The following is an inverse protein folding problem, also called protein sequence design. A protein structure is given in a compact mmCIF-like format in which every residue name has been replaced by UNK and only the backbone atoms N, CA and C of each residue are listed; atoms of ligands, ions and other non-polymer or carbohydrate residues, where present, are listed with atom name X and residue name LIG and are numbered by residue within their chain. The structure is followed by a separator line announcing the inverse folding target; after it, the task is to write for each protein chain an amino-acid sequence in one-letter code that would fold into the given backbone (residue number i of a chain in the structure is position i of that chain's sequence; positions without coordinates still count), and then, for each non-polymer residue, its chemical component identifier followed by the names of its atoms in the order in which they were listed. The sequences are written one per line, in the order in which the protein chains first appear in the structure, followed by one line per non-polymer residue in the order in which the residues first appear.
data_IF_535694626630
#
_entry.id   IF_535694626630
#
_cell.length_a   1.000
_cell.length_b   1.000
_cell.length_c   1.000
_cell.angle_alpha   90.00
_cell.angle_beta   90.00
_cell.angle_gamma   90.00
#
_symmetry.space_group_name_H-M   'P 1'
#
loop_
_entity.id
_entity.type
_entity.pdbx_description
1 polymer ?
#
# COMPACT_ATOMS: atom_id res chain seq x y z
N UNK A 1 -18.52 -9.03 18.02
CA UNK A 1 -17.89 -8.24 17.01
C UNK A 1 -17.28 -7.28 17.49
N UNK A 2 -15.80 -6.35 17.52
CA UNK A 2 -15.25 -5.90 17.89
C UNK A 2 -15.42 -4.67 17.27
N UNK A 3 -15.63 -3.42 18.27
CA UNK A 3 -15.77 -1.91 17.31
C UNK A 3 -14.59 -1.42 17.46
N UNK A 4 -14.28 -0.97 15.98
CA UNK A 4 -13.29 0.03 15.82
C UNK A 4 -13.52 1.19 16.16
N UNK A 5 -12.59 2.09 16.65
CA UNK A 5 -12.10 3.32 17.40
C UNK A 5 -12.92 4.22 15.78
N UNK A 6 -11.90 4.49 14.94
CA UNK A 6 -11.89 4.77 13.79
C UNK A 6 -11.52 4.09 12.66
N UNK A 7 -11.38 4.57 11.32
CA UNK A 7 -10.66 4.11 10.20
C UNK A 7 -9.62 5.00 9.92
N UNK A 8 -8.47 4.24 9.36
CA UNK A 8 -7.47 5.36 9.23
C UNK A 8 -7.43 6.57 8.44
N UNK A 9 -8.20 6.57 7.12
CA UNK A 9 -8.79 7.78 6.68
C UNK A 9 -8.90 8.82 7.34
N UNK A 10 -9.58 9.21 8.17
CA UNK A 10 -10.05 9.80 9.68
C UNK A 10 -8.66 10.33 10.20
N UNK A 11 -8.08 9.23 10.16
CA UNK A 11 -6.78 9.75 11.79
C UNK A 11 -5.86 10.98 10.84
N UNK A 12 -5.69 9.57 9.55
CA UNK A 12 -4.63 10.79 7.95
C UNK A 12 -5.10 11.66 7.77
N UNK A 13 -6.37 11.96 7.77
CA UNK A 13 -7.12 13.55 7.64
C UNK A 13 -7.05 14.42 8.79
N UNK A 14 -7.28 14.13 10.29
CA UNK A 14 -7.07 14.31 11.48
C UNK A 14 -5.37 15.10 11.51
N UNK A 15 -4.92 14.06 11.72
CA UNK A 15 -3.17 14.62 11.18
C UNK A 15 -2.76 15.55 10.42
N UNK A 16 -3.74 15.43 8.99
CA UNK A 16 -3.08 16.40 8.25
C UNK A 16 -3.94 17.91 8.73
N UNK A 17 -5.05 18.12 8.86
CA UNK A 17 -5.35 19.49 9.37
C UNK A 17 -4.49 19.62 10.37
N UNK A 18 -3.81 18.88 11.52
CA UNK A 18 -3.35 19.52 12.28
C UNK A 18 -1.56 19.77 12.25
N UNK A 19 -1.24 19.07 10.93
CA UNK A 19 0.66 18.83 10.48
C UNK A 19 0.83 18.30 11.16
N UNK A 20 0.18 17.07 11.76
CA UNK A 20 0.68 16.20 13.24
C UNK A 20 1.19 14.83 12.19
N UNK A 21 2.68 15.48 11.87
CA UNK A 21 3.64 13.89 11.19
C UNK A 21 3.38 12.28 11.88
N UNK A 22 3.54 11.59 11.48
CA UNK A 22 3.97 10.04 12.44
C UNK A 22 5.78 10.26 12.48
N UNK A 23 5.94 10.06 13.86
CA UNK A 23 7.19 9.39 14.15
C UNK A 23 7.79 8.56 13.19
N UNK A 24 8.86 7.76 13.05
CA UNK A 24 9.57 7.28 12.31
C UNK A 24 9.23 5.58 12.63
N UNK A 25 9.43 5.83 14.29
CA UNK A 25 8.98 4.73 14.92
C UNK A 25 7.51 4.46 14.91
N UNK A 26 6.34 5.33 14.97
CA UNK A 26 5.14 4.78 14.77
C UNK A 26 4.88 4.35 13.34
N UNK A 27 5.42 4.56 12.24
CA UNK A 27 4.82 4.34 11.12
C UNK A 27 5.74 2.96 10.92
N UNK A 28 6.75 2.63 11.50
CA UNK A 28 7.51 1.18 11.53
C UNK A 28 6.45 0.69 11.57
N UNK A 29 5.35 0.97 13.06
CA UNK A 29 4.95 0.02 13.93
C UNK A 29 3.65 -0.37 13.36
N UNK A 30 3.20 0.42 12.56
CA UNK A 30 1.89 0.09 11.47
C UNK A 30 2.55 -0.55 10.41
N UNK A 31 3.67 -0.40 9.71
CA UNK A 31 4.15 -1.28 8.39
C UNK A 31 4.14 -2.44 9.11
N UNK A 32 4.85 -2.92 9.99
CA UNK A 32 5.09 -4.18 10.73
C UNK A 32 4.05 -4.89 10.87
N UNK A 33 2.94 -4.23 11.84
CA UNK A 33 1.27 -4.92 11.96
C UNK A 33 1.04 -5.44 10.93
N UNK A 34 0.89 -4.36 9.64
CA UNK A 34 -0.03 -4.77 8.52
C UNK A 34 0.70 -5.58 7.66
N UNK A 35 2.10 -5.72 7.77
CA UNK A 35 2.78 -6.24 6.48
C UNK A 35 2.41 -7.95 7.34
N UNK A 36 2.24 -7.85 8.69
CA UNK A 36 2.73 -9.42 9.02
C UNK A 36 0.66 -9.73 9.23
N UNK A 37 0.22 -9.24 8.85
CA UNK A 37 -1.98 -9.45 8.25
C UNK A 37 -1.48 -9.77 6.89
N UNK A 38 -1.06 -9.11 6.03
CA UNK A 38 -1.02 -9.28 4.70
C UNK A 38 -0.15 -10.14 3.87
N UNK A 39 0.85 -10.61 4.79
CA UNK A 39 1.55 -12.35 4.73
C UNK A 39 0.89 -13.29 5.25
N UNK A 40 0.26 -13.01 5.97
CA UNK A 40 -0.85 -14.27 6.55
C UNK A 40 -1.89 -14.74 5.82
N UNK A 41 -2.72 -13.26 4.88
CA UNK A 41 -3.30 -13.56 4.07
C UNK A 41 -2.99 -14.29 2.58
N UNK A 42 -1.72 -13.59 2.70
CA UNK A 42 -1.01 -14.43 1.40
C UNK A 42 -0.48 -15.59 0.99
N UNK A 43 0.01 -16.39 3.14
CA UNK A 43 0.06 -17.22 3.29
C UNK A 43 -0.97 -18.61 2.53
N UNK A 44 -2.41 -18.12 3.12
CA UNK A 44 -3.96 -18.17 2.97
C UNK A 44 -4.08 -18.20 1.19
N UNK A 45 -3.45 -17.76 0.53
CA UNK A 45 -3.94 -17.69 -0.70
C UNK A 45 -4.73 -16.74 -1.10
N UNK A 46 -4.98 -15.71 -0.14
CA UNK A 46 -6.21 -14.77 0.20
C UNK A 46 -5.35 -13.38 -0.72
N UNK A 47 -6.02 -12.51 -1.50
CA UNK A 47 -5.59 -11.30 -1.98
C UNK A 47 -7.10 -9.91 -1.88
N UNK A 48 -6.24 -9.03 -1.36
CA UNK A 48 -7.45 -8.20 -0.36
C UNK A 48 -8.21 -6.97 -1.87
N UNK A 49 -7.34 -6.44 -2.89
CA UNK A 49 -7.50 -6.79 -4.20
C UNK A 49 -8.45 -4.62 -3.86
N UNK A 50 -8.28 -4.24 -2.72
CA UNK A 50 -8.72 -2.56 -2.46
C UNK A 50 -8.25 -2.34 -1.22
N UNK A 51 -6.77 -2.24 -0.64
CA UNK A 51 -6.23 -1.70 -0.32
C UNK A 51 -6.26 -0.25 0.23
N UNK A 52 -6.76 0.06 0.69
CA UNK A 52 -6.24 1.92 1.20
C UNK A 52 -6.78 2.15 3.09
N UNK A 53 -6.61 3.43 2.97
CA UNK A 53 -6.85 3.83 4.60
C UNK A 53 -8.33 3.58 5.09
N UNK A 54 -9.41 3.79 4.26
CA UNK A 54 -10.77 3.37 5.07
C UNK A 54 -10.70 2.38 5.19
N UNK A 55 -10.23 1.31 4.60
CA UNK A 55 -9.90 -0.11 4.94
C UNK A 55 -8.73 -0.60 5.84
N UNK A 56 -8.71 0.06 6.85
CA UNK A 56 -7.85 -0.02 7.78
C UNK A 56 -8.81 0.48 8.86
N UNK A 57 -9.31 -0.16 9.68
CA UNK A 57 -9.72 -0.18 11.05
C UNK A 57 -8.59 0.52 12.37
N UNK A 58 -8.55 1.08 12.71
CA UNK A 58 -8.40 1.57 14.20
C UNK A 58 -9.27 1.05 15.66
N UNK A 59 -8.33 0.37 16.43
CA UNK A 59 -8.68 -0.41 17.49
C UNK A 59 -7.59 -0.37 18.69
N UNK A 60 -8.01 0.28 19.44
CA UNK A 60 -7.09 0.13 20.70
C UNK A 60 -5.90 0.21 20.76
N UNK A 61 -5.46 1.74 19.40
CA UNK A 61 -4.07 1.75 19.03
C UNK A 61 -3.00 0.62 18.13
N UNK A 62 -4.32 -0.64 17.85
CA UNK A 62 -3.93 -1.13 16.66
C UNK A 62 -4.62 -1.22 15.66
N UNK A 63 -4.01 -1.45 14.06
CA UNK A 63 -4.34 -1.22 12.40
C UNK A 63 -4.90 -2.16 12.41
N UNK A 64 -6.14 -2.83 11.51
CA UNK A 64 -6.37 -4.11 11.23
C UNK A 64 -7.35 -3.94 10.28
N UNK A 65 -6.90 -4.83 8.94
CA UNK A 65 -7.84 -4.51 7.58
C UNK A 65 -8.78 -5.30 7.69
N UNK A 66 -9.71 -4.33 7.13
CA UNK A 66 -11.53 -4.88 6.79
C UNK A 66 -11.64 -4.71 5.49
N UNK A 67 -12.95 -5.17 5.70
CA UNK A 67 -13.81 -4.92 4.24
C UNK A 67 -13.15 -6.05 3.36
N UNK A 68 -13.53 -6.94 2.95
CA UNK A 68 -13.32 -8.16 2.23
C UNK A 68 -13.71 -8.24 1.00
N UNK A 69 -14.78 -7.33 0.41
CA UNK A 69 -15.91 -7.35 -0.32
C UNK A 69 -15.48 -7.86 -2.08
N UNK A 70 -14.00 -7.12 -2.06
CA UNK A 70 -13.17 -7.51 -3.26
C UNK A 70 -12.46 -8.49 -3.17
N UNK A 71 -12.04 -9.21 -1.94
CA UNK A 71 -10.87 -9.95 -1.92
C UNK A 71 -11.19 -11.62 -2.16
N UNK A 72 -10.17 -11.92 -2.89
CA UNK A 72 -10.21 -13.64 -3.78
C UNK A 72 -9.65 -14.79 -2.83
N UNK A 73 -10.10 -15.90 -2.88
CA UNK A 73 -9.00 -16.85 -2.54
C UNK A 73 -8.21 -17.14 -4.07
N UNK A 74 -6.96 -17.63 -4.06
CA UNK A 74 -6.64 -18.10 -5.18
C UNK A 74 -6.18 -19.36 -5.24
N UNK A 75 -6.58 -20.44 -6.52
CA UNK A 75 -6.19 -22.25 -6.30
C UNK A 75 -4.65 -22.07 -5.97
N UNK A 76 -3.91 -20.81 -6.91
CA UNK A 76 -2.27 -20.94 -6.96
C UNK A 76 -1.78 -19.68 -6.68
N UNK A 77 -0.24 -19.49 -6.05
CA UNK A 77 -0.11 -17.96 -6.12
C UNK A 77 0.50 -17.98 -7.42
N UNK A 78 0.57 -16.58 -7.83
CA UNK A 78 0.97 -16.09 -9.20
C UNK A 78 0.05 -15.02 -9.97
N UNK A 79 0.31 -15.17 -11.56
CA UNK A 79 -0.16 -13.92 -12.36
C UNK A 79 -1.44 -14.90 -12.48
N UNK A 80 -3.05 -13.50 -12.08
CA UNK A 80 -4.32 -14.17 -12.91
C UNK A 80 -4.67 -13.18 -14.00
N UNK A 81 -5.25 -13.58 -14.00
CA UNK A 81 -6.64 -12.46 -15.42
C UNK A 81 -7.63 -12.05 -13.93
N UNK A 82 -7.69 -10.94 -14.10
CA UNK A 82 -8.93 -10.04 -13.21
C UNK A 82 -9.13 -9.05 -13.18
N UNK A 83 -10.55 -9.01 -13.21
CA UNK A 83 -11.14 -7.76 -13.41
C UNK A 83 -10.27 -6.83 -12.76
N UNK A 84 -10.45 -5.51 -13.82
CA UNK A 84 -10.03 -4.29 -13.08
C UNK A 84 -10.73 -3.80 -11.58
N UNK A 85 -10.22 -3.77 -10.84
CA UNK A 85 -11.24 -3.17 -9.36
C UNK A 85 -10.17 -2.74 -8.31
N UNK A 86 -10.66 -1.97 -7.33
CA UNK A 86 -9.91 -1.12 -6.42
C UNK A 86 -9.79 0.47 -6.78
N UNK A 87 -9.54 1.20 -5.82
CA UNK A 87 -9.92 2.89 -5.63
C UNK A 87 -8.56 3.29 -6.52
N UNK A 88 -9.07 4.38 -7.43
CA UNK A 88 -7.67 4.70 -8.23
C UNK A 88 -6.63 5.22 -7.87
N UNK A 89 -6.28 6.13 -6.84
CA UNK A 89 -5.66 6.87 -6.14
C UNK A 89 -4.41 5.59 -5.87
N UNK A 90 -5.01 4.31 -5.37
CA UNK A 90 -4.04 2.81 -4.74
C UNK A 90 -3.73 2.16 -5.46
N UNK A 91 -4.66 1.93 -6.65
CA UNK A 91 -4.21 0.97 -8.13
C UNK A 91 -2.79 0.97 -8.14
N UNK A 92 -2.05 -0.26 -8.43
CA UNK A 92 -0.98 -0.75 -9.04
C UNK A 92 -0.81 -0.30 -10.59
N UNK A 93 0.12 0.14 -11.08
CA UNK A 93 0.29 0.90 -12.54
C UNK A 93 -0.24 -0.20 -13.67
N UNK A 94 -0.49 -1.52 -13.16
CA UNK A 94 -1.30 -1.86 -14.57
C UNK A 94 -2.29 -2.51 -14.17
N UNK A 95 -3.13 -1.99 -12.72
CA UNK A 95 -4.24 -1.75 -12.96
C UNK A 95 -5.61 -0.60 -13.45
N UNK A 96 -4.29 0.62 -12.63
CA UNK A 96 -4.18 1.66 -13.26
C UNK A 96 -4.51 2.22 -14.79
N UNK A 97 -3.61 1.56 -15.68
CA UNK A 97 -2.87 1.70 -17.30
C UNK A 97 -4.50 0.89 -17.53
N UNK A 98 -4.97 -0.44 -17.02
CA UNK A 98 -6.39 -0.85 -17.26
C UNK A 98 -7.34 -0.24 -17.13
N UNK A 99 -7.82 0.58 -16.45
CA UNK A 99 -8.47 1.13 -15.96
C UNK A 99 -8.72 2.58 -16.88
N UNK A 100 -7.58 2.94 -17.18
CA UNK A 100 -7.35 4.14 -18.17
C UNK A 100 -7.53 3.79 -19.45
N UNK A 101 -7.60 2.83 -20.38
CA UNK A 101 -8.12 1.95 -21.24
C UNK A 101 -9.17 1.25 -21.30
N UNK A 102 -10.05 1.25 -20.45
CA UNK A 102 -11.27 0.64 -20.08
C UNK A 102 -11.24 -0.73 -20.10
N UNK A 103 -10.30 -0.98 -20.11
CA UNK A 103 -10.11 -2.93 -19.43
C UNK A 103 -11.19 -3.53 -18.91
N UNK A 104 -11.62 -4.91 -18.92
CA UNK A 104 -12.73 -5.27 -18.46
C UNK A 104 -11.19 -6.14 -17.42
N UNK A 105 -10.56 -6.57 -17.58
CA UNK A 105 -9.96 -7.31 -17.22
C UNK A 105 -8.28 -7.14 -17.59
N UNK A 106 -7.00 -7.46 -16.89
CA UNK A 106 -5.61 -7.64 -16.60
C UNK A 106 -5.03 -8.66 -16.11
N UNK A 107 -4.17 -9.41 -16.55
CA UNK A 107 -3.36 -10.27 -16.35
C UNK A 107 -1.99 -9.90 -15.76
N UNK A 108 -1.95 -10.27 -14.12
CA UNK A 108 -1.13 -9.31 -12.77
C UNK A 108 -1.06 -9.92 -11.85
N UNK A 109 -0.26 -10.27 -10.95
CA UNK A 109 0.19 -10.56 -9.67
C UNK A 109 -0.47 -9.85 -8.52
N UNK A 110 -2.13 -10.26 -8.27
CA UNK A 110 -2.75 -9.44 -7.34
C UNK A 110 -1.88 -9.43 -5.94
N UNK A 111 -1.01 -10.30 -5.27
CA UNK A 111 -0.16 -9.76 -4.09
C UNK A 111 0.72 -8.77 -4.06
N UNK A 112 1.20 -8.52 -5.16
CA UNK A 112 2.09 -7.44 -5.76
C UNK A 112 1.47 -6.11 -6.10
N UNK A 113 -0.06 -6.34 -6.11
CA UNK A 113 -0.48 -5.26 -6.82
C UNK A 113 -0.99 -4.53 -4.86
N UNK A 114 -1.31 -5.55 -4.36
CA UNK A 114 -1.97 -4.76 -2.57
C UNK A 114 -0.47 -4.35 -2.41
N UNK A 115 0.44 -4.85 -2.52
CA UNK A 115 2.14 -4.15 -1.74
C UNK A 115 2.26 -2.94 -2.54
N UNK A 116 1.85 -2.64 -3.98
CA UNK A 116 1.78 -1.41 -4.36
C UNK A 116 0.46 0.08 -3.68
N UNK A 117 0.20 -1.09 -3.42
CA UNK A 117 -1.78 0.07 -3.01
C UNK A 117 -1.37 0.17 -1.36
N UNK A 118 -0.80 -0.77 -0.54
CA UNK A 118 -0.02 -0.53 0.80
C UNK A 118 0.92 -0.17 0.56
N UNK A 119 1.98 0.77 -0.37
CA UNK A 119 2.95 1.69 -0.33
C UNK A 119 2.63 2.73 -0.81
N UNK A 120 1.43 2.74 -1.25
CA UNK A 120 1.16 4.16 -1.69
C UNK A 120 0.33 4.98 -0.31
N UNK A 121 -0.64 3.67 0.52
CA UNK A 121 -0.99 3.99 1.99
C UNK A 121 -0.04 4.71 2.83
N UNK A 122 1.42 4.24 3.28
CA UNK A 122 2.28 4.29 3.61
C UNK A 122 2.72 5.82 3.11
N UNK A 123 2.86 6.21 1.76
CA UNK A 123 3.56 7.49 1.49
C UNK A 123 2.42 8.49 1.65
N UNK A 124 1.37 8.01 1.91
CA UNK A 124 -0.13 9.28 2.20
C UNK A 124 0.38 9.56 3.85
N UNK A 125 0.54 8.24 4.59
CA UNK A 125 0.86 8.70 6.19
C UNK A 125 1.93 9.08 6.28
N UNK A 126 3.10 9.47 5.52
CA UNK A 126 4.09 9.61 5.75
C UNK A 126 4.73 11.20 5.24
N UNK A 127 3.24 11.53 4.31
CA UNK A 127 3.52 13.02 3.83
C UNK A 127 2.41 14.19 4.22
N UNK A 128 1.07 13.53 4.48
CA UNK A 128 0.18 13.83 5.02
C UNK A 128 -0.29 14.86 3.65
N UNK A 129 0.07 14.24 2.35
CA UNK A 129 -0.91 15.22 1.33
C UNK A 129 -1.33 14.01 -0.26
N UNK A 130 -2.47 14.70 -0.65
CA UNK A 130 -2.93 14.24 -2.12
C UNK A 130 -2.01 14.08 -2.60
N UNK A 131 -1.23 15.66 -2.83
CA UNK A 131 -0.72 15.80 -4.05
C UNK A 131 0.79 15.14 -4.39
N UNK A 132 1.27 14.60 -2.72
CA UNK A 132 2.13 13.67 -3.51
C UNK A 132 2.24 12.20 -3.51
N UNK A 133 0.75 11.39 -3.31
CA UNK A 133 0.11 10.12 -4.11
C UNK A 133 0.20 10.71 -5.56
N UNK A 134 -0.67 11.92 -5.96
CA UNK A 134 -0.48 12.23 -7.79
C UNK A 134 0.82 12.41 -8.46
N UNK A 135 1.43 12.83 -7.59
CA UNK A 135 3.12 12.70 -8.23
C UNK A 135 3.91 11.56 -8.29
N UNK A 136 3.39 10.69 -7.61
CA UNK A 136 3.88 9.36 -7.94
C UNK A 136 3.14 8.71 -8.88
N UNK A 137 1.75 8.44 -8.35
CA UNK A 137 0.42 7.93 -9.36
C UNK A 137 1.13 8.22 -10.88
N UNK A 138 1.57 8.93 -11.79
CA UNK A 138 1.63 9.26 -12.99
C UNK A 138 2.66 9.22 -13.51
N UNK A 139 3.62 8.68 -12.50
CA UNK A 139 5.40 7.81 -13.10
C UNK A 139 5.40 6.62 -13.68
N UNK A 140 5.98 6.07 -14.43
CA UNK A 140 6.25 4.89 -15.02
C UNK A 140 7.90 4.81 -14.63
N UNK A 141 8.83 6.10 -14.57
CA UNK A 141 10.10 6.11 -14.21
C UNK A 141 10.72 6.17 -12.71
N UNK A 142 11.56 4.95 -12.62
CA UNK A 142 11.54 4.56 -11.23
C UNK A 142 12.99 5.73 -10.58
N UNK A 143 13.44 6.49 -11.61
CA UNK A 143 14.74 7.00 -11.45
C UNK A 143 13.68 8.23 -10.88
N UNK A 144 12.42 8.97 -11.63
CA UNK A 144 11.67 9.83 -11.17
C UNK A 144 10.92 9.54 -9.83
N UNK A 145 10.38 8.32 -9.29
CA UNK A 145 9.91 8.44 -8.15
C UNK A 145 10.93 8.30 -6.91
N UNK A 146 12.25 7.66 -7.24
CA UNK A 146 12.66 7.53 -6.05
C UNK A 146 13.55 9.30 -5.38
N UNK A 147 13.73 9.93 -6.93
CA UNK A 147 13.81 11.74 -6.46
C UNK A 147 12.04 12.12 -5.91
N UNK A 148 11.14 11.82 -5.92
CA UNK A 148 10.32 12.12 -5.63
C UNK A 148 10.03 12.05 -3.93
N UNK A 149 10.30 10.14 -3.75
CA UNK A 149 10.57 9.69 -2.57
C UNK A 149 11.23 10.28 -1.28
N UNK A 150 13.18 10.79 -1.74
CA UNK A 150 13.42 11.20 -1.49
C UNK A 150 12.99 12.92 -0.85
N UNK A 151 12.68 13.65 -2.21
CA UNK A 151 11.88 15.23 -2.20
C UNK A 151 11.01 15.43 -0.86
N UNK A 152 10.25 13.89 -0.79
CA UNK A 152 9.05 14.63 0.40
C UNK A 152 9.16 13.55 1.54
N UNK A 153 10.64 12.69 1.83
CA UNK A 153 10.75 12.20 2.88
C UNK A 153 12.11 12.37 3.86
N UNK A 154 13.15 12.77 2.62
CA UNK A 154 14.09 12.91 3.65
C UNK A 154 13.95 14.28 4.69
N UNK A 155 15.25 14.63 5.50
CA UNK A 155 14.90 15.23 6.69
C UNK A 155 13.80 14.92 7.53
N UNK A 156 13.12 14.11 7.44
CA UNK A 156 11.97 13.34 8.56
C UNK A 156 12.05 12.13 8.65
N UNK A 157 12.54 11.65 7.93
CA UNK A 157 12.56 9.77 7.38
C UNK A 157 13.82 9.42 7.05
N UNK A 158 14.25 8.38 7.58
CA UNK A 158 15.51 7.43 7.28
C UNK A 158 15.56 7.11 6.02
N UNK A 159 16.86 6.90 5.31
CA UNK A 159 16.90 6.25 4.04
C UNK A 159 16.38 4.73 3.99
N UNK A 160 16.29 3.65 5.24
CA UNK A 160 15.77 2.27 5.55
C UNK A 160 13.83 2.89 4.80
N UNK A 161 13.47 3.84 5.23
CA UNK A 161 11.49 4.35 5.27
C UNK A 161 11.32 4.32 3.41
N UNK A 162 12.59 4.54 3.31
CA UNK A 162 12.56 5.40 2.10
C UNK A 162 12.94 4.14 0.94
N UNK A 163 13.86 2.94 1.24
CA UNK A 163 14.12 2.16 0.83
C UNK A 163 12.78 1.11 0.76
N UNK A 164 12.61 1.26 1.53
CA UNK A 164 11.21 0.01 1.76
C UNK A 164 9.69 0.67 0.95
N UNK A 165 9.44 1.93 0.68
CA UNK A 165 8.66 2.13 0.00
C UNK A 165 9.43 2.11 -1.64
N UNK A 166 10.27 2.49 -1.65
CA UNK A 166 10.71 2.51 -3.03
C UNK A 166 10.62 1.44 -3.78
N UNK A 167 10.82 0.12 -3.06
CA UNK A 167 10.89 -1.40 -2.82
C UNK A 167 9.06 -1.53 -3.48
N UNK A 168 8.34 -1.14 -2.53
CA UNK A 168 6.66 -1.55 -2.34
C UNK A 168 5.96 -0.62 -3.82
N UNK A 169 6.92 0.83 -4.50
CA UNK A 169 6.46 0.87 -5.43
C UNK A 169 7.14 0.84 -6.87
N UNK A 170 7.47 -0.44 -6.95
CA UNK A 170 8.28 -0.55 -8.15
C UNK A 170 7.32 -0.48 -8.77
N UNK A 171 7.15 0.18 -10.23
CA UNK A 171 6.25 -0.05 -11.36
C UNK A 171 6.20 -1.18 -12.03
N UNK A 172 7.26 -1.74 -12.51
CA UNK A 172 7.24 -3.20 -13.12
C UNK A 172 6.94 -4.11 -12.03
N UNK A 173 6.29 -4.49 -12.30
CA UNK A 173 5.55 -6.23 -10.95
C UNK A 173 6.53 -6.86 -10.90
N UNK A 174 7.71 -7.53 -11.75
CA UNK A 174 8.49 -8.57 -11.55
C UNK A 174 9.39 -7.65 -10.41
N UNK A 175 9.94 -6.48 -10.38
CA UNK A 175 11.01 -6.40 -9.79
C UNK A 175 10.53 -5.88 -7.72
N UNK A 176 8.57 -5.67 -7.90
CA UNK A 176 8.22 -5.40 -6.55
C UNK A 176 8.09 -6.61 -6.22
N UNK A 177 8.91 -6.93 -4.38
CA UNK A 177 8.62 -7.96 -3.62
C UNK A 177 6.96 -8.13 -3.21
N UNK A 178 6.88 -9.08 -2.70
CA UNK A 178 5.29 -9.65 -2.31
C UNK A 178 5.70 -9.19 -0.79
N UNK A 179 4.55 -9.05 0.29
CA UNK A 179 4.12 -9.41 1.59
C UNK A 179 5.54 -10.56 2.27
N UNK A 180 4.93 -11.76 1.80
CA UNK A 180 6.08 -12.79 2.30
C UNK A 180 7.66 -11.80 2.34
N UNK A 181 8.09 -11.44 0.93
CA UNK A 181 9.84 -11.02 1.11
C UNK A 181 9.87 -10.05 1.89
N UNK A 182 9.04 -8.82 1.80
CA UNK A 182 8.90 -7.46 2.78
C UNK A 182 9.23 -7.95 4.18
N UNK A 183 8.00 -9.11 4.85
CA UNK A 183 8.06 -9.53 6.27
C UNK A 183 9.50 -10.36 6.14
N UNK A 184 9.88 -11.18 5.94
CA UNK A 184 11.45 -11.50 5.86
C UNK A 184 12.47 -10.79 6.17
N UNK A 185 12.32 -10.01 5.07
CA UNK A 185 13.79 -8.84 4.68
C UNK A 185 13.67 -7.68 5.36
N UNK A 186 12.40 -7.29 6.37
CA UNK A 186 12.44 -5.97 7.29
C UNK A 186 11.84 -6.45 8.62
N UNK A 187 11.57 -7.43 8.75
CA UNK A 187 10.34 -7.82 10.22
C UNK A 187 10.37 -8.93 10.56
N UNK A 188 11.54 -9.63 10.38
CA UNK A 188 11.45 -10.94 10.79
C UNK A 188 12.45 -11.25 12.33
#
# INVERSE_FOLDING_TARGET
MEIADRDWEKELFERQKFKQFYSEKELFKIINQLIKTLSLLQKNHITHRDIKPQNVLISKGSYKISDFGEARTLIRQGIIVSRVRGTELYMSPILFQGLRLKLVQVSHNTFKSDVFSFGMCIFFASTLTFNSLCDIRELDDMKLIKEKLIKYLSGRYSFKLINILYEMLQVEENNRPDFLTLEKKYFS
#
